data_IF_817448683862
#
_entry.id   IF_817448683862
#
_cell.length_a   1.000
_cell.length_b   1.000
_cell.length_c   1.000
_cell.angle_alpha   90.00
_cell.angle_beta   90.00
_cell.angle_gamma   90.00
#
_symmetry.space_group_name_H-M   'P 1'
#
loop_
_entity.id
_entity.type
_entity.pdbx_description
1 polymer ?
#
# COMPACT_ATOMS: atom_id res chain seq x y z
N UNK A 1 -1.62 4.08 -13.77
CA UNK A 1 -1.27 4.88 -13.23
C UNK A 1 -3.37 4.90 -13.21
N UNK A 2 -3.84 5.33 -11.91
CA UNK A 2 -5.06 4.86 -11.37
C UNK A 2 -6.16 5.97 -12.11
N UNK A 3 -7.30 5.54 -12.22
CA UNK A 3 -8.25 6.31 -13.38
C UNK A 3 -8.93 7.78 -12.51
N UNK A 4 -9.20 7.62 -11.22
CA UNK A 4 -9.97 8.52 -10.50
C UNK A 4 -8.41 9.28 -9.77
N UNK A 5 -7.90 8.70 -9.24
CA UNK A 5 -6.40 9.34 -8.26
C UNK A 5 -5.81 10.09 -9.07
N UNK A 6 -5.11 9.14 -9.72
CA UNK A 6 -3.82 10.20 -10.92
C UNK A 6 -4.34 10.52 -12.06
N UNK A 7 -5.58 10.47 -12.86
CA UNK A 7 -6.21 10.17 -13.90
C UNK A 7 -7.52 10.69 -13.90
N UNK A 8 -7.67 11.81 -15.02
CA UNK A 8 -9.46 12.28 -14.61
C UNK A 8 -9.61 13.14 -13.60
N UNK A 9 -10.28 12.77 -12.22
CA UNK A 9 -10.33 14.09 -11.49
C UNK A 9 -9.25 14.35 -10.60
N UNK A 10 -8.63 13.62 -10.73
CA UNK A 10 -7.16 14.31 -9.83
C UNK A 10 -7.54 14.22 -8.36
N UNK A 11 -8.13 13.18 -7.71
CA UNK A 11 -8.55 13.01 -6.21
C UNK A 11 -7.18 13.28 -5.12
N UNK A 12 -6.34 12.56 -5.76
CA UNK A 12 -4.77 12.96 -4.98
C UNK A 12 -4.77 12.32 -3.17
N UNK A 13 -5.79 11.00 -3.41
CA UNK A 13 -6.15 10.07 -2.05
C UNK A 13 -4.88 9.27 -2.16
N UNK A 14 -4.35 8.61 -2.70
CA UNK A 14 -3.44 7.57 -2.54
C UNK A 14 -1.70 8.06 -3.02
N UNK A 15 -0.85 8.96 -2.21
CA UNK A 15 -0.13 9.86 -2.94
C UNK A 15 1.28 9.01 -3.37
N UNK A 16 1.43 7.98 -2.47
CA UNK A 16 2.45 6.86 -2.54
C UNK A 16 1.95 5.31 -2.44
N UNK A 17 2.09 4.78 -3.44
CA UNK A 17 2.13 3.39 -3.79
C UNK A 17 3.23 2.39 -2.81
N UNK A 18 3.04 1.67 -2.62
CA UNK A 18 4.37 0.57 -1.87
C UNK A 18 4.51 -0.28 -3.06
N UNK A 19 5.53 -0.41 -3.02
CA UNK A 19 6.82 -0.88 -4.11
C UNK A 19 6.38 -2.08 -4.32
N UNK A 20 6.32 -2.43 -3.03
CA UNK A 20 6.09 -4.12 -3.23
C UNK A 20 4.59 -4.48 -3.51
N UNK A 21 4.04 -3.71 -3.18
CA UNK A 21 2.93 -4.39 -3.75
C UNK A 21 2.20 -5.47 -4.48
N UNK A 22 2.65 -5.83 -5.27
CA UNK A 22 2.74 -7.27 -5.85
C UNK A 22 3.02 -8.46 -5.48
N UNK A 23 4.64 -8.09 -5.25
CA UNK A 23 4.97 -9.01 -4.50
C UNK A 23 4.23 -9.71 -3.73
N UNK A 24 4.04 -9.22 -2.39
CA UNK A 24 2.85 -8.97 -1.42
C UNK A 24 1.89 -9.80 -1.51
N UNK A 25 1.31 -9.53 -2.61
CA UNK A 25 -0.23 -10.24 -3.01
C UNK A 25 -0.05 -11.30 -3.39
N UNK A 26 0.93 -11.61 -4.60
CA UNK A 26 1.63 -12.71 -5.22
C UNK A 26 1.84 -14.07 -3.75
N UNK A 27 2.91 -13.61 -2.66
CA UNK A 27 3.07 -14.53 -1.30
C UNK A 27 1.84 -14.56 -0.84
N UNK A 28 0.48 -13.65 -0.92
CA UNK A 28 -0.66 -14.31 -0.54
C UNK A 28 -1.69 -15.19 -1.12
N UNK A 29 -1.38 -15.17 -2.24
CA UNK A 29 -1.88 -16.12 -3.75
C UNK A 29 -1.04 -17.45 -3.48
N UNK A 30 -0.06 -17.55 -3.11
CA UNK A 30 1.00 -18.58 -2.87
C UNK A 30 0.35 -19.78 -1.38
N UNK A 31 0.30 -18.86 -0.87
CA UNK A 31 -0.55 -19.14 0.56
C UNK A 31 -1.86 -19.70 1.03
N UNK A 32 -2.35 -19.09 -0.40
CA UNK A 32 -4.41 -19.15 0.27
C UNK A 32 -3.78 -20.62 -0.70
N UNK A 33 -3.38 -20.74 -2.26
CA UNK A 33 -3.20 -22.14 -3.04
C UNK A 33 -2.75 -23.41 -2.12
N UNK A 34 -1.98 -23.33 -0.99
CA UNK A 34 -1.28 -23.84 -0.52
C UNK A 34 -1.98 -24.13 1.03
N UNK A 35 -2.91 -23.48 1.18
CA UNK A 35 -3.98 -23.75 2.43
C UNK A 35 -3.72 -23.10 3.72
N UNK A 36 -2.36 -22.56 3.64
CA UNK A 36 -1.54 -21.97 4.61
C UNK A 36 -2.17 -20.31 4.92
N UNK A 37 -3.27 -20.32 5.31
CA UNK A 37 -4.04 -18.76 4.83
C UNK A 37 -3.28 -18.31 6.79
N UNK A 38 -2.94 -16.68 6.74
CA UNK A 38 -2.23 -16.15 7.74
C UNK A 38 -3.86 -15.91 8.96
N UNK A 39 -4.70 -15.34 8.26
CA UNK A 39 -5.73 -14.71 9.00
C UNK A 39 -6.85 -14.70 8.23
N UNK A 40 -7.96 -13.90 8.57
CA UNK A 40 -9.24 -13.89 8.04
C UNK A 40 -8.71 -12.39 6.50
N UNK A 41 -7.73 -11.84 7.34
CA UNK A 41 -7.14 -10.45 6.57
C UNK A 41 -6.56 -10.63 5.22
N UNK A 42 -5.93 -12.23 5.24
CA UNK A 42 -4.69 -12.19 4.40
C UNK A 42 -4.89 -11.98 3.08
N UNK A 43 -3.97 -11.33 1.94
CA UNK A 43 -4.39 -10.55 1.29
C UNK A 43 -5.47 -9.91 0.58
N UNK A 44 -6.20 -9.35 1.91
CA UNK A 44 -6.80 -8.09 1.78
C UNK A 44 -6.14 -6.86 1.47
N UNK A 45 -6.29 -6.06 0.63
CA UNK A 45 -5.90 -4.48 0.39
C UNK A 45 -5.85 -3.85 0.94
N UNK A 46 -5.60 -2.95 1.45
CA UNK A 46 -5.83 -1.54 2.08
C UNK A 46 -4.59 -0.36 2.13
N UNK A 47 -5.47 0.92 2.69
CA UNK A 47 -4.27 2.13 2.60
C UNK A 47 -4.41 2.45 3.80
N UNK A 48 -2.81 2.94 4.09
CA UNK A 48 -2.26 3.51 5.26
C UNK A 48 -2.46 5.48 4.88
N UNK A 49 -2.95 6.24 6.62
CA UNK A 49 -2.65 7.42 6.45
C UNK A 49 -1.04 7.38 6.99
N UNK A 50 -0.53 8.28 5.84
CA UNK A 50 0.97 8.82 5.89
C UNK A 50 1.52 9.58 7.06
N UNK A 51 0.93 8.90 8.39
CA UNK A 51 1.26 9.09 9.84
C UNK A 51 1.94 7.72 9.96
N UNK A 52 1.49 6.52 9.63
CA UNK A 52 1.28 5.45 10.15
C UNK A 52 2.75 5.01 9.68
N UNK A 53 3.82 4.22 10.40
CA UNK A 53 5.04 3.55 9.38
C UNK A 53 4.53 2.06 8.60
N UNK A 54 5.28 2.46 7.57
CA UNK A 54 5.17 0.94 6.67
C UNK A 54 7.07 0.56 5.87
N UNK A 55 7.19 -0.56 6.42
CA UNK A 55 8.64 -0.95 5.98
C UNK A 55 9.10 -0.47 4.67
N UNK A 56 10.15 0.14 4.03
CA UNK A 56 10.12 0.85 2.73
C UNK A 56 9.36 2.03 2.16
N UNK A 57 8.27 2.36 2.91
CA UNK A 57 7.54 3.45 2.67
C UNK A 57 8.03 4.62 3.66
N UNK A 58 8.40 6.19 2.51
CA UNK A 58 8.73 7.10 3.54
C UNK A 58 7.08 7.47 4.61
N UNK A 59 7.43 8.00 5.21
CA UNK A 59 6.51 8.36 6.34
C UNK A 59 6.38 9.91 6.35
N UNK A 60 5.58 10.90 5.44
CA UNK A 60 5.83 12.24 5.58
C UNK A 60 4.88 13.34 6.54
N UNK A 61 4.24 12.37 7.35
CA UNK A 61 3.14 12.82 7.96
C UNK A 61 2.34 13.81 6.93
N UNK A 62 2.57 14.22 5.80
CA UNK A 62 1.77 15.71 4.79
C UNK A 62 2.93 16.98 5.11
N UNK A 63 3.88 16.63 5.69
CA UNK A 63 5.51 17.33 5.54
C UNK A 63 6.39 17.33 5.24
N UNK A 64 6.94 18.27 4.44
CA UNK A 64 8.25 18.40 3.65
C UNK A 64 9.11 18.05 4.49
N UNK A 65 8.59 18.34 5.52
CA UNK A 65 9.77 18.51 7.25
C UNK A 65 10.26 16.67 6.90
N UNK A 66 9.40 15.90 6.78
CA UNK A 66 9.49 14.57 7.44
C UNK A 66 9.77 13.37 5.66
N UNK A 67 9.87 14.13 4.72
CA UNK A 67 10.00 13.98 3.24
C UNK A 67 11.13 12.51 2.89
N UNK A 68 12.35 12.51 3.92
CA UNK A 68 12.86 11.49 3.81
C UNK A 68 13.11 10.55 5.22
N UNK A 69 12.29 10.95 5.93
CA UNK A 69 12.09 9.55 6.75
C UNK A 69 11.18 8.52 7.03
#
# INVERSE_FOLDING_TARGET
MSTYDARGLFLNSVPLLNPNLFAEAAASDERRASGKLLSKLNGIPYTLKDGFKYLGITVTAGSLAFANL
#
